data_IF_290475539376
#
_entry.id   IF_290475539376
#
_cell.length_a   1.000
_cell.length_b   1.000
_cell.length_c   1.000
_cell.angle_alpha   90.00
_cell.angle_beta   90.00
_cell.angle_gamma   90.00
#
_symmetry.space_group_name_H-M   'P 1'
#
loop_
_entity.id
_entity.type
_entity.pdbx_description
1 polymer ?
#
# COMPACT_ATOMS: atom_id res chain seq x y z
N UNK A 1 20.42 -11.56 -1.46
CA UNK A 1 19.70 -12.10 -0.35
C UNK A 1 17.98 -11.87 -1.10
N UNK A 2 17.17 -12.86 -0.74
CA UNK A 2 15.78 -12.60 -1.16
C UNK A 2 15.25 -12.43 0.40
N UNK A 3 14.07 -11.74 0.59
CA UNK A 3 13.50 -11.80 1.91
C UNK A 3 11.73 -12.19 1.24
N UNK A 4 11.27 -12.98 1.93
CA UNK A 4 10.09 -13.76 1.59
C UNK A 4 8.90 -12.85 1.83
N UNK A 5 8.42 -12.08 0.98
CA UNK A 5 7.46 -11.34 1.36
C UNK A 5 6.08 -12.26 2.11
N UNK A 6 4.99 -11.94 2.99
CA UNK A 6 3.77 -12.05 3.54
C UNK A 6 3.10 -12.42 2.47
N UNK A 7 2.86 -11.56 1.31
CA UNK A 7 1.28 -11.83 0.67
C UNK A 7 1.57 -13.46 -0.20
N UNK A 8 3.29 -13.50 -0.40
CA UNK A 8 3.07 -14.80 -1.00
C UNK A 8 2.59 -16.26 -0.99
N UNK A 9 1.99 -16.02 0.48
CA UNK A 9 1.25 -17.36 0.72
C UNK A 9 0.28 -17.48 0.34
N UNK A 10 -0.67 -16.53 0.68
CA UNK A 10 -2.02 -15.57 -0.24
C UNK A 10 -2.38 -15.97 -1.47
N UNK A 11 -0.76 -15.70 -2.37
CA UNK A 11 -0.81 -15.76 -4.04
C UNK A 11 -0.58 -17.53 -4.38
N UNK A 12 0.28 -18.20 -3.44
CA UNK A 12 0.39 -19.39 -3.27
C UNK A 12 -1.18 -20.33 -3.09
N UNK A 13 -1.67 -19.86 -2.17
CA UNK A 13 -3.00 -19.98 -1.54
C UNK A 13 -4.36 -19.59 -3.06
N UNK A 14 -4.03 -18.60 -3.21
CA UNK A 14 -4.80 -18.25 -4.77
C UNK A 14 -4.71 -18.59 -5.53
N UNK A 15 -3.11 -19.50 -6.04
CA UNK A 15 -2.72 -20.41 -7.30
C UNK A 15 -3.27 -21.95 -7.68
N UNK A 16 -4.18 -22.39 -6.55
CA UNK A 16 -4.74 -23.71 -6.55
C UNK A 16 -6.76 -23.18 -6.78
N UNK A 17 -6.98 -22.14 -7.21
CA UNK A 17 -8.07 -21.45 -6.92
C UNK A 17 -9.20 -21.08 -8.31
N UNK A 18 -7.88 -20.07 -8.86
CA UNK A 18 -8.29 -19.10 -9.58
C UNK A 18 -7.05 -19.66 -11.49
N UNK A 19 -7.74 -18.74 -12.34
CA UNK A 19 -6.77 -19.52 -13.74
C UNK A 19 -5.28 -18.15 -14.27
N UNK A 20 -5.78 -17.07 -13.36
CA UNK A 20 -4.66 -16.04 -13.75
C UNK A 20 -4.92 -15.09 -12.07
N UNK A 21 -3.62 -14.85 -11.70
CA UNK A 21 -2.95 -14.00 -10.72
C UNK A 21 -2.58 -12.94 -11.33
N UNK A 22 -3.26 -11.30 -11.07
CA UNK A 22 -2.27 -10.33 -11.08
C UNK A 22 -1.86 -9.68 -10.21
N UNK A 23 -0.76 -9.11 -9.83
CA UNK A 23 -0.13 -8.37 -9.07
C UNK A 23 0.47 -6.96 -9.57
N UNK A 24 -0.17 -5.97 -8.66
CA UNK A 24 -0.34 -4.88 -9.19
C UNK A 24 0.62 -4.20 -8.23
N UNK A 25 1.10 -2.86 -7.91
CA UNK A 25 1.83 -1.86 -7.23
C UNK A 25 2.71 -1.23 -8.16
N UNK A 26 3.58 -0.60 -6.62
CA UNK A 26 4.54 1.10 -7.31
C UNK A 26 5.41 -0.36 -7.88
N UNK A 27 6.59 0.69 -8.94
CA UNK A 27 8.00 0.34 -9.20
C UNK A 27 8.96 -0.06 -8.46
N UNK A 28 9.91 -1.09 -8.86
CA UNK A 28 10.57 -1.06 -7.96
C UNK A 28 10.04 -1.99 -5.80
N UNK A 29 8.84 -2.46 -5.84
CA UNK A 29 8.43 -3.11 -4.86
C UNK A 29 8.76 -4.70 -4.46
N UNK A 30 9.40 -5.18 -6.10
CA UNK A 30 9.59 -6.24 -6.03
C UNK A 30 8.95 -7.64 -6.65
N UNK A 31 7.83 -7.23 -7.56
CA UNK A 31 6.70 -7.60 -7.87
C UNK A 31 7.08 -8.76 -8.74
N UNK A 32 8.59 -8.44 -9.80
CA UNK A 32 8.54 -10.04 -10.67
C UNK A 32 9.63 -10.64 -9.90
N UNK A 33 10.52 -10.00 -8.79
CA UNK A 33 11.43 -10.70 -8.60
C UNK A 33 10.33 -11.55 -7.58
N UNK A 34 9.08 -11.34 -6.66
CA UNK A 34 8.28 -12.01 -5.97
C UNK A 34 7.71 -13.32 -6.75
N UNK A 35 7.45 -13.00 -8.15
CA UNK A 35 6.45 -13.78 -9.25
C UNK A 35 7.62 -15.12 -9.42
N UNK A 36 8.93 -14.50 -10.19
CA UNK A 36 9.71 -15.30 -10.19
C UNK A 36 10.06 -16.41 -9.11
N UNK A 37 10.24 -16.05 -7.87
CA UNK A 37 10.87 -16.88 -6.67
C UNK A 37 8.81 -18.06 -6.48
N UNK A 38 7.80 -17.84 -6.68
CA UNK A 38 7.03 -18.10 -6.57
C UNK A 38 6.88 -19.69 -7.36
N UNK A 39 6.80 -19.19 -8.57
CA UNK A 39 6.62 -19.41 -9.98
C UNK A 39 7.95 -19.85 -10.84
N UNK A 40 8.79 -19.18 -10.90
CA UNK A 40 9.51 -19.37 -11.81
C UNK A 40 10.35 -20.69 -12.52
N UNK A 41 10.03 -21.42 -11.62
CA UNK A 41 10.84 -22.93 -11.71
C UNK A 41 9.79 -23.94 -12.83
N UNK A 42 8.73 -23.17 -12.58
CA UNK A 42 7.08 -23.91 -13.67
C UNK A 42 7.11 -23.24 -15.00
N UNK A 43 7.11 -21.97 -14.73
CA UNK A 43 6.40 -20.74 -15.28
C UNK A 43 7.10 -20.17 -16.50
N UNK A 44 7.10 -20.33 -17.61
CA UNK A 44 7.92 -19.49 -18.39
C UNK A 44 7.41 -17.66 -18.37
N UNK A 45 8.60 -16.90 -18.04
CA UNK A 45 8.49 -15.80 -17.88
C UNK A 45 8.54 -15.31 -19.42
N UNK A 46 7.74 -13.70 -20.27
CA UNK A 46 8.27 -12.23 -20.87
C UNK A 46 7.64 -11.34 -20.51
N UNK A 47 8.58 -10.24 -20.69
CA UNK A 47 7.92 -9.29 -20.25
C UNK A 47 7.87 -8.06 -21.54
N UNK A 48 6.78 -7.17 -21.52
CA UNK A 48 6.41 -6.20 -22.54
C UNK A 48 7.29 -5.14 -22.34
N UNK A 49 8.45 -5.15 -21.57
CA UNK A 49 9.15 -4.02 -21.47
C UNK A 49 9.96 -4.49 -23.31
N UNK A 50 10.18 -5.35 -23.22
CA UNK A 50 10.84 -5.93 -24.82
C UNK A 50 10.15 -5.19 -25.82
N UNK A 51 10.63 -4.88 -26.87
CA UNK A 51 10.12 -4.11 -27.53
C UNK A 51 9.08 -4.88 -28.79
N UNK A 52 10.00 -5.83 -29.29
CA UNK A 52 9.30 -6.75 -30.36
C UNK A 52 8.83 -7.45 -29.50
N UNK A 53 8.60 -8.20 -28.55
CA UNK A 53 7.04 -8.48 -27.75
C UNK A 53 6.02 -7.85 -27.51
N UNK A 54 6.36 -6.53 -26.82
CA UNK A 54 5.54 -5.82 -26.86
C UNK A 54 4.46 -5.58 -28.30
N UNK A 55 5.59 -5.04 -29.52
CA UNK A 55 4.88 -5.15 -30.34
C UNK A 55 3.94 -6.15 -31.32
N UNK A 56 4.75 -7.62 -30.74
CA UNK A 56 3.49 -8.36 -31.17
C UNK A 56 2.70 -8.87 -30.59
N UNK A 57 2.35 -8.41 -29.09
CA UNK A 57 1.10 -8.95 -28.25
C UNK A 57 0.06 -7.54 -28.58
N UNK A 58 0.60 -6.29 -29.14
CA UNK A 58 -0.02 -4.97 -29.73
C UNK A 58 -1.02 -5.42 -31.38
N UNK A 59 -0.12 -6.13 -31.78
CA UNK A 59 -0.38 -6.22 -32.85
C UNK A 59 -1.03 -7.15 -33.34
N UNK A 60 -0.98 -8.08 -33.17
CA UNK A 60 -1.37 -9.93 -33.01
C UNK A 60 -1.46 -10.31 -31.51
N UNK A 61 -2.55 -9.75 -30.73
CA UNK A 61 -2.53 -10.75 -29.29
C UNK A 61 -2.82 -12.34 -29.18
N UNK A 62 -3.68 -13.05 -30.45
CA UNK A 62 -3.84 -14.23 -30.12
C UNK A 62 -2.28 -14.99 -30.62
N UNK A 63 -1.62 -14.65 -31.75
CA UNK A 63 -0.38 -15.15 -31.75
C UNK A 63 0.83 -15.12 -30.81
N UNK A 64 0.67 -13.53 -30.23
CA UNK A 64 1.19 -13.73 -29.48
C UNK A 64 1.09 -15.01 -28.25
N UNK A 65 0.20 -15.09 -28.03
CA UNK A 65 -0.18 -16.40 -26.64
C UNK A 65 -0.09 -17.67 -27.60
N UNK A 66 -0.06 -17.90 -28.53
CA UNK A 66 0.25 -18.81 -29.39
C UNK A 66 1.89 -19.25 -29.60
N UNK A 67 2.69 -17.92 -29.65
CA UNK A 67 4.23 -18.37 -29.57
C UNK A 67 4.31 -18.54 -27.76
N UNK A 68 3.86 -17.57 -27.00
CA UNK A 68 3.77 -17.92 -25.35
C UNK A 68 2.53 -18.65 -24.98
N UNK A 69 2.44 -19.77 -24.79
CA UNK A 69 1.56 -20.88 -24.40
C UNK A 69 1.46 -21.20 -22.75
N UNK A 70 0.42 -21.13 -22.38
CA UNK A 70 0.18 -21.12 -20.90
C UNK A 70 0.84 -22.50 -20.63
N UNK A 71 1.61 -23.09 -18.87
CA UNK A 71 1.31 -21.35 -18.11
C UNK A 71 2.41 -20.36 -18.27
N UNK A 72 2.42 -19.72 -17.95
CA UNK A 72 3.26 -18.11 -18.25
C UNK A 72 2.96 -16.73 -17.69
N UNK A 73 4.03 -16.34 -17.25
CA UNK A 73 4.10 -15.08 -16.55
C UNK A 73 4.45 -14.03 -17.69
N UNK A 74 3.82 -12.87 -17.50
CA UNK A 74 3.21 -11.49 -18.20
C UNK A 74 3.69 -10.43 -17.45
N UNK A 75 4.79 -10.26 -17.66
CA UNK A 75 5.70 -8.68 -16.81
C UNK A 75 4.55 -7.59 -17.65
N UNK A 76 4.58 -6.38 -16.85
CA UNK A 76 4.00 -5.22 -17.55
C UNK A 76 2.70 -5.29 -18.44
N UNK A 77 2.05 -5.91 -18.11
CA UNK A 77 0.80 -6.25 -19.33
C UNK A 77 0.07 -5.17 -19.38
N UNK A 78 0.18 -3.94 -18.59
CA UNK A 78 -0.42 -3.11 -19.25
C UNK A 78 -0.41 -2.58 -20.10
N UNK A 79 0.52 -2.30 -20.87
CA UNK A 79 1.41 -2.24 -22.05
C UNK A 79 0.69 -2.81 -23.42
N UNK A 80 -0.15 -3.88 -23.19
CA UNK A 80 -0.80 -4.59 -24.08
C UNK A 80 -2.09 -5.12 -23.48
N UNK A 81 -3.05 -4.38 -23.49
CA UNK A 81 -4.24 -4.44 -22.92
C UNK A 81 -4.51 -5.36 -23.01
N UNK A 82 -5.29 -5.51 -24.72
CA UNK A 82 -5.69 -6.18 -25.52
C UNK A 82 -5.54 -8.00 -25.07
N UNK A 83 -4.11 -8.01 -24.54
CA UNK A 83 -4.12 -9.62 -24.13
C UNK A 83 -5.08 -9.71 -23.22
N UNK A 84 -5.61 -8.87 -22.26
CA UNK A 84 -6.44 -9.71 -21.45
C UNK A 84 -7.93 -10.17 -21.79
N UNK A 85 -8.39 -9.46 -22.81
CA UNK A 85 -9.18 -10.18 -23.53
C UNK A 85 -9.22 -11.44 -24.10
N UNK A 86 -7.92 -11.88 -25.02
CA UNK A 86 -7.39 -13.10 -25.08
C UNK A 86 -7.48 -14.20 -24.30
N UNK A 87 -6.35 -13.65 -23.18
CA UNK A 87 -6.85 -14.23 -21.98
C UNK A 87 -7.90 -15.35 -21.32
N UNK A 88 -8.86 -14.26 -21.41
CA UNK A 88 -10.06 -14.45 -21.13
C UNK A 88 -10.71 -15.73 -21.82
N UNK A 89 -10.37 -15.60 -23.28
CA UNK A 89 -10.68 -16.34 -23.90
C UNK A 89 -10.86 -17.95 -24.01
N UNK A 90 -9.42 -17.59 -23.38
CA UNK A 90 -8.42 -19.20 -23.26
C UNK A 90 -8.85 -19.62 -22.28
N UNK A 91 -8.79 -19.17 -21.28
CA UNK A 91 -9.63 -19.35 -19.87
C UNK A 91 -10.60 -20.06 -19.59
N UNK A 92 -11.84 -18.80 -20.54
CA UNK A 92 -13.24 -19.84 -20.57
C UNK A 92 -12.70 -20.87 -21.75
N UNK A 93 -12.49 -21.16 -22.26
CA UNK A 93 -12.52 -22.64 -23.45
C UNK A 93 -11.84 -23.49 -22.56
N UNK A 94 -10.75 -23.71 -21.68
CA UNK A 94 -10.00 -24.23 -21.07
C UNK A 94 -10.66 -24.83 -19.90
N UNK A 95 -11.47 -23.83 -19.40
CA UNK A 95 -12.61 -24.05 -18.03
C UNK A 95 -13.42 -25.42 -18.81
N UNK A 96 -14.32 -24.93 -19.89
CA UNK A 96 -15.29 -25.89 -20.17
C UNK A 96 -14.37 -27.34 -20.72
N UNK A 97 -13.00 -26.98 -21.27
CA UNK A 97 -12.39 -28.60 -21.47
C UNK A 97 -12.49 -29.20 -20.15
N UNK A 98 -11.97 -28.71 -18.85
CA UNK A 98 -11.84 -29.38 -17.44
C UNK A 98 -12.90 -30.08 -16.83
N UNK A 99 -14.12 -29.29 -17.64
CA UNK A 99 -15.87 -29.56 -16.93
C UNK A 99 -15.78 -30.83 -17.32
N UNK A 100 -15.53 -30.89 -18.56
CA UNK A 100 -16.30 -31.86 -19.27
C UNK A 100 -15.39 -33.67 -18.87
N UNK A 101 -13.90 -32.85 -19.08
CA UNK A 101 -13.29 -34.28 -18.75
C UNK A 101 -13.19 -34.40 -17.17
N UNK A 102 -13.78 -33.73 -16.57
CA UNK A 102 -13.57 -33.83 -14.56
C UNK A 102 -12.66 -33.60 -14.36
N UNK A 103 -12.05 -32.89 -14.62
CA UNK A 103 -10.04 -32.46 -14.68
C UNK A 103 -10.44 -31.04 -13.49
N UNK A 104 -9.75 -30.94 -12.59
CA UNK A 104 -9.12 -29.59 -11.55
C UNK A 104 -9.07 -28.39 -12.65
N UNK A 105 -8.67 -27.40 -11.72
CA UNK A 105 -8.91 -26.06 -12.44
C UNK A 105 -7.46 -25.73 -12.20
N UNK A 106 -6.48 -24.96 -13.20
CA UNK A 106 -5.27 -25.07 -13.01
C UNK A 106 -4.99 -23.26 -13.03
N UNK A 107 -3.56 -22.95 -12.26
CA UNK A 107 -3.02 -21.68 -12.95
C UNK A 107 -2.28 -21.46 -14.22
N UNK A 108 -3.11 -20.66 -14.59
CA UNK A 108 -2.46 -20.15 -16.22
C UNK A 108 -1.36 -19.57 -16.71
N UNK A 109 -2.05 -18.03 -16.15
CA UNK A 109 -1.42 -16.76 -16.29
C UNK A 109 -0.81 -16.09 -15.10
N UNK A 110 -0.06 -15.32 -15.24
CA UNK A 110 0.34 -14.58 -13.84
C UNK A 110 0.84 -13.55 -14.39
N UNK A 111 0.04 -12.31 -14.12
CA UNK A 111 0.30 -10.72 -14.77
C UNK A 111 0.69 -9.96 -13.62
N UNK A 112 1.72 -9.15 -13.95
CA UNK A 112 2.36 -8.40 -13.48
C UNK A 112 2.28 -6.73 -14.29
N UNK A 113 1.92 -5.67 -13.02
CA UNK A 113 2.04 -4.15 -13.63
C UNK A 113 2.17 -3.41 -12.90
N UNK A 114 2.93 -1.92 -12.89
CA UNK A 114 3.16 -1.05 -12.24
C UNK A 114 2.07 0.11 -12.45
N UNK A 115 1.28 -0.02 -13.56
CA UNK A 115 -0.61 0.97 -13.61
C UNK A 115 -1.40 0.18 -12.78
N UNK A 116 -1.90 0.38 -11.65
CA UNK A 116 -3.16 0.09 -11.39
C UNK A 116 -4.27 0.56 -11.95
N UNK A 117 -3.93 1.76 -12.42
CA UNK A 117 -5.68 2.09 -12.87
C UNK A 117 -5.87 1.53 -14.51
N UNK A 118 -4.67 2.06 -15.67
CA UNK A 118 -4.99 0.86 -16.90
C UNK A 118 -5.11 -0.84 -16.18
N UNK A 119 -4.80 -1.42 -15.54
CA UNK A 119 -4.93 -2.83 -15.22
C UNK A 119 -6.55 -3.05 -14.66
N UNK A 120 -6.75 -2.82 -13.59
CA UNK A 120 -7.98 -2.31 -12.90
C UNK A 120 -8.98 -2.63 -13.99
N UNK A 121 -9.36 -1.10 -15.74
CA UNK A 121 -9.87 -1.08 -16.31
C UNK A 121 -10.31 -2.38 -17.02
N UNK A 122 -9.02 -2.96 -18.00
CA UNK A 122 -8.75 -4.21 -18.53
C UNK A 122 -9.18 -5.59 -17.50
N UNK A 123 -9.17 -5.44 -16.34
CA UNK A 123 -9.18 -6.64 -15.26
C UNK A 123 -10.76 -6.97 -15.15
N UNK A 124 -11.23 -5.49 -14.71
CA UNK A 124 -12.70 -5.72 -14.55
C UNK A 124 -13.75 -5.58 -15.59
N UNK A 125 -13.11 -5.55 -16.83
CA UNK A 125 -14.24 -6.13 -17.87
C UNK A 125 -13.33 -7.41 -18.39
N UNK A 126 -12.24 -7.60 -18.39
CA UNK A 126 -11.77 -9.23 -19.12
C UNK A 126 -11.70 -10.27 -17.50
N UNK A 127 -11.04 -10.16 -17.19
CA UNK A 127 -10.80 -11.19 -16.20
C UNK A 127 -11.73 -11.08 -14.74
N UNK A 128 -12.89 -10.40 -14.69
CA UNK A 128 -13.75 -10.95 -13.38
C UNK A 128 -14.19 -11.95 -13.41
N UNK A 129 -14.18 -12.81 -11.71
CA UNK A 129 -13.90 -13.94 -11.69
C UNK A 129 -13.33 -15.05 -12.33
N UNK A 130 -12.20 -14.90 -12.68
CA UNK A 130 -11.34 -15.51 -13.33
C UNK A 130 -9.75 -15.18 -12.80
N UNK A 131 -9.66 -14.27 -11.89
CA UNK A 131 -8.18 -13.60 -11.40
C UNK A 131 -8.36 -13.81 -10.49
N UNK A 132 -7.24 -13.64 -9.46
CA UNK A 132 -7.14 -13.58 -8.09
C UNK A 132 -6.14 -11.69 -8.37
N UNK A 133 -6.59 -10.43 -7.38
CA UNK A 133 -6.20 -9.43 -7.72
C UNK A 133 -4.60 -9.50 -6.12
N UNK A 134 -3.56 -8.80 -6.56
CA UNK A 134 -3.16 -8.72 -5.10
C UNK A 134 -2.46 -7.36 -5.62
N UNK A 135 -2.77 -6.77 -4.35
CA UNK A 135 -1.92 -5.06 -4.46
C UNK A 135 -0.22 -5.34 -3.66
N UNK A 136 0.41 -5.10 -4.38
CA UNK A 136 1.85 -5.12 -3.62
C UNK A 136 2.81 -4.09 -3.19
N UNK A 137 2.79 -3.42 -2.13
CA UNK A 137 3.80 -2.50 -1.60
C UNK A 137 5.46 -2.74 -1.07
N UNK A 138 5.98 -1.09 -0.98
CA UNK A 138 7.31 -1.65 -0.02
C UNK A 138 7.26 -2.42 0.93
N UNK A 139 8.27 -3.14 1.49
CA UNK A 139 8.19 -4.08 2.76
C UNK A 139 7.79 -3.16 3.85
N UNK A 140 7.11 -4.43 4.71
CA UNK A 140 6.63 -3.17 6.14
C UNK A 140 8.21 -3.73 7.05
N UNK A 141 8.19 -2.67 7.86
CA UNK A 141 9.12 -3.27 8.96
C UNK A 141 9.59 -4.56 9.66
N UNK A 142 8.42 -5.38 9.94
CA UNK A 142 8.55 -6.45 10.06
C UNK A 142 9.09 -7.86 8.89
N UNK A 143 8.90 -7.59 7.76
CA UNK A 143 9.65 -7.90 6.59
C UNK A 143 10.94 -7.74 6.42
N UNK A 144 11.21 -6.16 6.51
CA UNK A 144 12.29 -5.74 6.13
C UNK A 144 13.45 -6.58 7.38
N UNK A 145 13.01 -7.23 8.36
CA UNK A 145 13.96 -7.98 9.50
C UNK A 145 13.59 -9.87 9.51
N UNK A 146 12.96 -10.03 7.93
CA UNK A 146 12.80 -11.21 7.94
C UNK A 146 11.84 -12.17 9.02
N UNK A 147 11.15 -11.53 9.15
CA UNK A 147 10.07 -11.92 10.24
C UNK A 147 8.26 -11.44 9.91
N UNK A 148 8.06 -12.92 9.67
CA UNK A 148 6.64 -12.91 9.18
C UNK A 148 4.98 -12.53 9.84
N UNK A 149 4.33 -11.60 9.96
CA UNK A 149 3.37 -11.04 10.60
C UNK A 149 1.78 -11.73 10.67
N UNK A 150 0.90 -11.17 11.43
CA UNK A 150 -0.45 -12.06 11.08
C UNK A 150 -0.71 -10.70 10.29
N UNK A 151 -2.35 -10.67 10.49
CA UNK A 151 -3.30 -9.40 10.32
C UNK A 151 -3.27 -8.75 11.25
N UNK A 152 -3.12 -8.12 11.23
CA UNK A 152 -3.66 -6.79 12.00
C UNK A 152 -4.81 -6.36 12.54
N UNK A 153 -5.12 -6.83 13.98
CA UNK A 153 -5.96 -6.86 14.65
C UNK A 153 -5.93 -5.83 16.25
N UNK A 154 -6.50 -5.18 16.63
CA UNK A 154 -6.45 -4.18 17.61
C UNK A 154 -6.68 -4.57 18.96
N UNK A 155 -7.55 -5.75 18.46
CA UNK A 155 -8.06 -6.55 20.18
C UNK A 155 -7.03 -6.48 21.01
N UNK A 156 -6.93 -6.40 22.01
CA UNK A 156 -5.96 -5.99 23.13
C UNK A 156 -5.42 -7.61 23.58
N UNK A 157 -6.58 -8.40 23.83
CA UNK A 157 -6.57 -9.76 24.04
C UNK A 157 -5.91 -10.58 23.00
N UNK A 158 -6.07 -10.62 21.89
CA UNK A 158 -5.09 -11.06 20.87
C UNK A 158 -4.11 -10.59 20.39
N UNK A 159 -3.72 -9.15 21.00
CA UNK A 159 -2.45 -8.60 20.89
C UNK A 159 -1.64 -9.28 22.14
N UNK A 160 -2.02 -9.29 23.36
CA UNK A 160 -0.98 -9.75 24.04
C UNK A 160 -0.73 -11.19 23.96
N UNK A 161 -1.70 -11.93 23.18
CA UNK A 161 -1.22 -13.58 23.12
C UNK A 161 -0.36 -13.78 22.24
N UNK A 162 -0.44 -12.89 21.27
CA UNK A 162 0.43 -12.36 19.89
C UNK A 162 1.52 -12.14 20.58
N UNK A 163 1.90 -11.08 21.22
CA UNK A 163 3.02 -10.87 21.52
C UNK A 163 4.01 -11.45 22.91
N UNK A 164 3.37 -12.28 22.84
CA UNK A 164 3.72 -13.31 24.09
C UNK A 164 4.63 -14.69 23.39
N UNK A 165 3.66 -14.51 22.34
CA UNK A 165 4.10 -16.38 20.85
C UNK A 165 5.45 -15.62 19.93
N UNK A 166 5.31 -14.24 19.84
CA UNK A 166 5.89 -13.99 18.31
C UNK A 166 7.33 -13.24 18.95
N UNK A 167 8.59 -13.04 19.07
CA UNK A 167 9.81 -12.28 19.23
C UNK A 167 10.05 -11.29 18.69
N UNK A 168 9.38 -10.26 18.40
CA UNK A 168 10.35 -8.90 17.71
C UNK A 168 10.85 -8.40 18.34
N UNK A 169 12.55 -8.15 17.83
CA UNK A 169 13.69 -7.30 18.54
C UNK A 169 13.24 -6.25 18.93
N UNK A 170 13.29 -5.51 19.86
CA UNK A 170 13.07 -4.43 19.79
C UNK A 170 13.48 -3.01 19.82
N UNK A 171 12.62 -2.22 19.58
CA UNK A 171 13.76 -0.93 18.63
C UNK A 171 13.48 0.19 19.36
N UNK A 172 14.70 1.30 19.46
CA UNK A 172 14.52 2.55 19.94
C UNK A 172 13.92 3.21 18.97
N UNK A 173 13.36 4.19 19.94
CA UNK A 173 12.81 5.63 19.26
C UNK A 173 14.01 5.96 17.87
N UNK A 174 15.09 6.13 18.52
CA UNK A 174 15.95 6.35 16.58
C UNK A 174 16.25 5.63 15.86
N UNK A 175 16.23 4.13 15.92
CA UNK A 175 16.14 3.26 15.10
C UNK A 175 14.81 2.65 13.91
N UNK A 176 13.50 3.27 14.93
CA UNK A 176 12.27 3.57 14.55
C UNK A 176 12.48 4.95 13.25
N UNK A 177 13.22 5.95 13.66
CA UNK A 177 13.57 6.95 12.55
C UNK A 177 14.68 6.62 11.38
N UNK A 178 15.38 6.06 11.96
CA UNK A 178 16.41 5.27 11.20
C UNK A 178 15.91 4.71 10.22
N UNK A 179 14.61 3.28 10.54
CA UNK A 179 13.68 2.89 9.63
C UNK A 179 12.68 4.24 8.64
N UNK A 180 11.91 4.86 9.38
CA UNK A 180 10.73 5.72 8.59
C UNK A 180 11.80 6.88 7.92
N UNK A 181 12.92 7.15 7.77
CA UNK A 181 14.17 7.66 7.11
C UNK A 181 14.90 6.94 5.95
N UNK A 182 14.37 5.26 5.94
CA UNK A 182 15.27 5.25 5.22
C UNK A 182 14.39 4.33 3.79
N UNK A 183 13.05 3.83 4.33
CA UNK A 183 12.05 3.69 3.64
C UNK A 183 12.04 1.87 3.68
N UNK A 184 10.82 1.56 3.29
CA UNK A 184 10.61 -0.13 2.82
C UNK A 184 11.40 -0.64 1.64
N UNK A 185 11.66 0.27 1.06
CA UNK A 185 11.98 -0.21 -0.54
C UNK A 185 13.16 -0.93 -0.67
N UNK A 186 12.78 -2.52 -1.55
CA UNK A 186 13.50 -3.24 -1.37
C UNK A 186 14.81 -3.31 -1.51
N UNK A 187 15.62 -2.74 -2.92
CA UNK A 187 17.10 -2.18 -2.96
C UNK A 187 17.76 -1.30 -2.04
N UNK A 188 16.79 -0.41 -0.97
CA UNK A 188 17.40 -0.25 0.03
C UNK A 188 17.33 -1.07 1.38
N UNK A 189 16.56 -1.78 1.37
CA UNK A 189 16.42 -2.50 2.60
C UNK A 189 17.19 -3.94 2.53
N UNK A 190 17.44 -4.55 1.22
CA UNK A 190 18.33 -5.82 0.74
C UNK A 190 19.66 -5.60 0.56
N UNK A 191 19.75 -4.57 -0.42
CA UNK A 191 20.78 -3.77 -1.17
C UNK A 191 21.53 -2.62 -0.56
N UNK A 192 22.97 -2.42 -1.13
CA UNK A 192 24.01 -1.47 -0.55
C UNK A 192 23.51 0.24 -1.10
N UNK A 193 22.20 -0.05 -1.98
CA UNK A 193 22.06 1.04 -2.38
C UNK A 193 22.09 2.01 -1.69
N UNK A 194 22.95 3.55 -2.35
CA UNK A 194 22.75 4.94 -1.32
C UNK A 194 21.30 5.78 -1.69
N UNK A 195 21.02 5.22 -0.73
CA UNK A 195 19.72 6.07 -0.55
C UNK A 195 19.23 7.10 -1.32
N UNK A 196 19.91 8.56 -1.31
CA UNK A 196 19.82 9.57 -1.72
C UNK A 196 20.13 9.32 -3.81
N UNK A 197 21.11 8.68 -4.32
CA UNK A 197 21.10 8.34 -5.65
C UNK A 197 19.81 7.07 -5.93
N UNK A 198 18.85 6.41 -4.83
CA UNK A 198 18.13 5.38 -5.40
C UNK A 198 17.08 6.16 -5.34
N UNK A 199 16.81 7.17 -4.51
CA UNK A 199 14.76 8.06 -4.49
C UNK A 199 15.15 8.90 -5.84
N UNK A 200 16.11 9.66 -6.28
CA UNK A 200 16.67 10.48 -7.01
C UNK A 200 16.15 9.66 -8.70
N UNK A 201 17.00 8.47 -8.78
CA UNK A 201 16.71 7.80 -10.09
C UNK A 201 15.44 6.90 -9.82
N UNK A 202 14.60 6.59 -9.04
CA UNK A 202 13.12 6.17 -8.85
C UNK A 202 12.21 7.37 -9.17
N UNK A 203 12.50 8.43 -8.50
CA UNK A 203 11.83 9.61 -8.63
C UNK A 203 11.86 9.98 -10.03
N UNK A 204 12.90 10.12 -10.94
CA UNK A 204 13.11 10.66 -12.21
C UNK A 204 12.59 9.31 -12.94
N UNK A 205 12.75 8.07 -13.15
CA UNK A 205 12.00 7.30 -13.58
C UNK A 205 11.01 7.23 -13.63
N UNK A 206 10.05 7.22 -11.98
CA UNK A 206 8.75 6.79 -12.31
C UNK A 206 7.92 8.48 -12.64
N UNK A 207 8.36 9.96 -12.94
CA UNK A 207 7.98 11.18 -13.63
C UNK A 207 8.10 10.75 -14.97
N UNK A 208 9.29 10.05 -15.61
CA UNK A 208 9.71 10.11 -16.75
C UNK A 208 8.81 9.10 -17.54
N UNK A 209 8.12 7.54 -16.98
CA UNK A 209 7.70 6.65 -17.60
C UNK A 209 6.10 6.89 -17.19
N UNK A 210 5.58 6.89 -16.16
CA UNK A 210 4.25 7.11 -15.37
C UNK A 210 3.53 8.25 -15.66
N UNK A 211 4.08 9.25 -15.21
CA UNK A 211 3.46 11.04 -15.29
C UNK A 211 3.55 11.44 -16.05
N UNK A 212 4.45 11.72 -17.04
CA UNK A 212 4.71 12.33 -18.45
C UNK A 212 3.59 11.82 -19.40
N UNK A 213 3.38 10.71 -19.25
CA UNK A 213 1.97 10.30 -20.65
C UNK A 213 0.56 10.57 -19.81
N UNK A 214 0.60 11.02 -18.71
CA UNK A 214 -0.15 11.41 -18.45
C UNK A 214 -0.95 12.83 -17.84
N UNK A 215 0.31 13.57 -18.17
CA UNK A 215 0.31 15.38 -17.89
C UNK A 215 1.41 15.47 -19.29
N UNK A 216 1.05 17.38 -19.42
CA UNK A 216 1.79 17.65 -20.45
C UNK A 216 3.13 17.65 -19.92
N UNK A 217 4.04 17.82 -20.70
CA UNK A 217 5.57 18.20 -20.01
C UNK A 217 6.19 19.14 -20.04
N UNK A 218 5.51 20.26 -20.41
CA UNK A 218 5.52 21.54 -19.58
C UNK A 218 5.11 21.91 -18.27
N UNK A 219 4.33 20.65 -17.74
CA UNK A 219 3.96 20.66 -16.29
C UNK A 219 4.51 19.77 -15.22
N UNK A 220 5.83 19.23 -15.79
CA UNK A 220 6.51 18.18 -15.29
C UNK A 220 7.69 18.93 -13.89
N UNK A 221 7.52 20.03 -13.92
CA UNK A 221 8.53 21.29 -13.04
C UNK A 221 7.23 21.32 -11.48
N UNK A 222 6.26 21.40 -11.57
CA UNK A 222 5.24 21.86 -11.09
C UNK A 222 4.90 20.83 -10.74
N UNK A 223 5.04 19.55 -11.39
CA UNK A 223 4.56 18.28 -10.94
C UNK A 223 5.20 17.73 -9.83
N UNK A 224 6.83 17.91 -10.11
CA UNK A 224 7.36 17.84 -9.32
C UNK A 224 7.73 18.83 -7.73
N UNK A 225 7.30 19.83 -7.99
CA UNK A 225 6.88 20.60 -6.81
C UNK A 225 5.47 20.56 -5.74
N UNK A 226 4.73 19.59 -6.94
CA UNK A 226 3.39 18.97 -6.16
C UNK A 226 3.73 18.33 -5.41
N UNK A 227 4.66 17.36 -5.74
CA UNK A 227 4.86 16.09 -5.06
C UNK A 227 6.01 16.21 -3.73
N UNK A 228 6.79 17.29 -3.94
CA UNK A 228 7.57 17.95 -2.63
C UNK A 228 6.24 18.58 -1.49
N UNK A 229 5.49 19.20 -2.11
CA UNK A 229 4.39 19.99 -1.38
C UNK A 229 3.62 18.74 -0.35
N UNK A 230 3.16 17.75 -1.37
CA UNK A 230 2.65 16.60 -0.35
C UNK A 230 3.05 15.74 0.95
N UNK A 231 4.22 15.36 0.25
CA UNK A 231 5.06 15.39 1.60
C UNK A 231 5.26 16.24 2.81
N UNK A 232 5.59 17.45 2.54
CA UNK A 232 5.37 18.54 3.31
C UNK A 232 3.84 18.44 4.33
N UNK A 233 2.96 17.74 3.64
CA UNK A 233 1.20 17.36 3.99
C UNK A 233 1.09 16.22 4.59
N UNK A 234 2.39 15.36 4.61
CA UNK A 234 1.92 13.79 4.94
C UNK A 234 0.94 13.74 6.28
N UNK A 235 0.11 12.78 6.42
CA UNK A 235 -0.63 12.94 7.90
C UNK A 235 -1.75 14.05 7.91
N UNK A 236 -1.69 15.06 6.85
CA UNK A 236 -2.48 16.25 6.78
C UNK A 236 -3.64 15.91 6.01
N UNK A 237 -4.85 17.06 6.56
CA UNK A 237 -6.44 16.48 5.51
C UNK A 237 -6.12 17.44 4.40
N UNK A 238 -6.92 16.54 2.77
CA UNK A 238 -6.39 17.33 1.70
C UNK A 238 -7.49 18.33 1.63
N UNK A 239 -6.97 19.60 0.96
CA UNK A 239 -7.63 20.96 0.96
C UNK A 239 -7.50 21.06 -0.44
N UNK A 240 -8.14 21.03 -1.61
CA UNK A 240 -7.74 21.19 -2.97
C UNK A 240 -7.95 22.66 -2.88
N UNK A 241 -8.17 23.67 -2.71
CA UNK A 241 -8.40 24.88 -2.96
C UNK A 241 -6.94 25.50 -1.92
N UNK A 242 -6.76 25.28 -0.79
CA UNK A 242 -5.35 25.26 -0.14
C UNK A 242 -4.38 25.05 -1.07
N UNK A 243 -4.17 23.73 -1.67
CA UNK A 243 -3.15 23.25 -2.59
C UNK A 243 -3.18 24.15 -4.32
N UNK A 244 -4.32 24.16 -4.63
CA UNK A 244 -4.37 25.17 -5.51
C UNK A 244 -3.63 26.22 -5.75
N UNK A 245 -3.76 27.33 -4.58
CA UNK A 245 -3.73 28.68 -4.58
C UNK A 245 -1.69 28.59 -4.01
N UNK A 246 -1.67 27.65 -2.80
CA UNK A 246 -0.28 27.48 -2.88
C UNK A 246 0.41 27.41 -3.91
N UNK A 247 0.18 26.52 -4.80
CA UNK A 247 1.01 25.75 -6.00
C UNK A 247 0.88 26.76 -7.30
N UNK A 248 -0.36 27.13 -7.59
CA UNK A 248 -0.49 28.10 -8.43
C UNK A 248 -1.25 27.47 -9.60
N UNK A 249 -1.69 25.89 -9.25
CA UNK A 249 -2.23 25.35 -10.20
C UNK A 249 -3.84 25.50 -10.08
N UNK A 250 -4.98 24.36 -11.12
CA UNK A 250 -6.40 24.81 -10.91
C UNK A 250 -6.92 23.53 -9.89
N UNK A 251 -8.01 23.32 -9.71
CA UNK A 251 -8.43 22.21 -8.36
C UNK A 251 -8.42 21.40 -9.32
N UNK A 252 -8.92 21.12 -10.60
CA UNK A 252 -8.88 20.15 -11.83
C UNK A 252 -7.83 19.63 -11.81
N UNK A 253 -6.54 20.35 -12.20
CA UNK A 253 -5.32 19.60 -12.16
C UNK A 253 -4.98 19.06 -10.74
N UNK A 254 -4.92 19.54 -9.55
CA UNK A 254 -4.81 18.78 -8.22
C UNK A 254 -5.52 18.11 -8.14
N UNK A 255 -6.51 17.23 -7.90
CA UNK A 255 -7.35 16.49 -8.34
C UNK A 255 -7.08 15.29 -9.34
N UNK A 256 -6.46 15.70 -10.29
CA UNK A 256 -5.79 14.96 -11.38
C UNK A 256 -5.01 14.03 -11.08
N UNK A 257 -3.71 15.06 -10.22
CA UNK A 257 -2.88 14.81 -10.02
C UNK A 257 -2.36 13.89 -8.79
N UNK A 258 -3.51 14.35 -7.58
CA UNK A 258 -3.81 13.38 -6.94
C UNK A 258 -3.98 11.73 -7.10
N UNK A 259 -5.32 11.78 -7.76
CA UNK A 259 -5.55 10.87 -8.44
C UNK A 259 -4.03 9.80 -9.06
N UNK A 260 -3.72 9.93 -9.80
CA UNK A 260 -1.83 9.85 -10.76
C UNK A 260 -1.76 9.16 -9.71
N UNK A 261 -0.77 9.71 -8.07
CA UNK A 261 -0.33 9.69 -7.13
C UNK A 261 -1.24 7.95 -6.13
N UNK A 262 -2.10 8.14 -6.09
CA UNK A 262 -2.95 6.74 -5.71
C UNK A 262 -3.21 5.87 -6.24
N UNK A 263 -3.25 5.95 -7.39
CA UNK A 263 -3.68 5.11 -8.46
C UNK A 263 -1.92 4.37 -8.62
N UNK A 264 -1.03 5.29 -9.05
CA UNK A 264 0.64 4.81 -8.63
C UNK A 264 0.95 3.78 -7.25
N UNK A 265 -0.26 3.66 -6.32
CA UNK A 265 0.12 3.29 -4.95
C UNK A 265 1.41 4.21 -4.26
N UNK A 266 1.60 5.57 -4.79
CA UNK A 266 2.60 6.43 -4.08
C UNK A 266 2.10 6.73 -2.31
N UNK A 267 0.44 7.28 -2.76
CA UNK A 267 -0.23 7.95 -1.79
C UNK A 267 -1.50 7.20 -1.23
N UNK A 268 -1.75 7.28 -0.30
CA UNK A 268 -2.92 6.68 0.23
C UNK A 268 -4.00 7.83 0.54
N UNK A 269 -5.58 7.90 0.59
CA UNK A 269 -6.34 8.66 0.85
C UNK A 269 -6.80 8.28 2.30
N UNK A 270 -7.00 8.53 3.43
CA UNK A 270 -7.56 7.70 4.40
C UNK A 270 -8.86 8.94 4.32
N UNK A 271 -10.23 7.76 4.49
CA UNK A 271 -11.39 8.48 4.62
C UNK A 271 -11.69 8.50 5.88
N UNK A 272 -12.68 10.09 6.18
CA UNK A 272 -12.80 10.35 7.62
C UNK A 272 -14.50 9.34 8.10
N UNK A 273 -14.85 8.57 9.42
CA UNK A 273 -15.45 7.97 9.63
C UNK A 273 -16.87 8.75 9.72
N UNK A 274 -17.84 8.66 9.05
CA UNK A 274 -19.17 8.90 8.76
C UNK A 274 -20.33 7.64 9.34
N UNK A 275 -20.87 7.48 10.13
CA UNK A 275 -21.84 7.02 9.93
C UNK A 275 -23.12 6.77 8.63
N UNK A 276 -22.99 7.57 8.09
CA UNK A 276 -23.67 7.92 6.88
C UNK A 276 -22.57 7.90 5.46
N UNK A 277 -22.76 6.84 4.72
CA UNK A 277 -21.58 7.18 4.16
C UNK A 277 -21.26 7.67 2.76
N UNK A 278 -22.62 8.43 2.06
CA UNK A 278 -22.73 9.66 1.49
C UNK A 278 -22.56 10.77 2.36
N UNK A 279 -21.99 11.03 3.69
CA UNK A 279 -21.65 12.35 3.45
C UNK A 279 -19.85 11.81 4.25
N UNK A 280 -19.15 10.82 4.25
CA UNK A 280 -18.09 9.95 3.86
C UNK A 280 -17.60 10.84 3.01
N UNK A 281 -18.16 10.25 1.80
CA UNK A 281 -17.37 11.02 -0.17
C UNK A 281 -16.94 12.53 0.10
N UNK A 282 -18.02 13.25 1.04
CA UNK A 282 -17.87 14.49 0.75
C UNK A 282 -16.82 15.40 1.51
N UNK A 283 -16.38 14.43 2.63
CA UNK A 283 -15.44 15.34 3.57
C UNK A 283 -14.24 14.92 2.92
N UNK A 284 -13.39 15.88 3.56
CA UNK A 284 -11.83 16.01 3.14
C UNK A 284 -11.18 14.45 3.89
N UNK A 285 -10.11 13.60 2.69
CA UNK A 285 -9.50 12.73 3.65
C UNK A 285 -7.72 12.92 4.05
N UNK A 286 -7.65 11.76 4.82
CA UNK A 286 -6.13 12.03 5.22
C UNK A 286 -5.12 12.11 4.03
N UNK A 287 -4.33 12.49 4.09
CA UNK A 287 -3.08 12.04 3.07
C UNK A 287 -1.86 11.54 3.88
N UNK A 288 -1.64 10.02 2.88
CA UNK A 288 -0.15 9.75 3.77
C UNK A 288 0.64 8.84 2.61
N UNK A 289 1.67 9.27 2.83
CA UNK A 289 2.53 8.47 1.76
C UNK A 289 3.40 7.27 2.43
N UNK A 290 2.83 5.53 1.09
CA UNK A 290 2.81 4.89 1.71
C UNK A 290 4.80 3.80 1.68
N UNK A 291 5.45 5.25 0.81
CA UNK A 291 7.07 5.01 1.45
C UNK A 291 7.61 5.97 2.44
N UNK A 292 7.92 5.51 3.58
CA UNK A 292 8.47 6.85 4.45
C UNK A 292 9.48 7.47 4.29
N UNK A 293 10.63 6.95 3.20
CA UNK A 293 11.74 7.33 2.95
C UNK A 293 11.68 7.53 1.29
N UNK A 294 10.90 7.82 1.16
CA UNK A 294 10.67 8.62 0.07
C UNK A 294 9.97 9.82 -0.18
N UNK A 295 9.17 9.66 0.79
CA UNK A 295 8.78 11.17 1.62
C UNK A 295 9.36 12.00 2.34
N UNK A 296 10.41 11.24 2.76
CA UNK A 296 11.67 12.08 3.92
C UNK A 296 12.62 12.39 2.33
N UNK A 297 12.60 11.55 1.06
CA UNK A 297 13.60 12.39 0.20
C UNK A 297 12.88 13.32 -0.17
N UNK A 298 11.20 13.80 -1.14
CA UNK A 298 10.83 14.76 -0.74
C UNK A 298 11.23 15.88 -0.09
N UNK A 299 10.69 15.63 0.99
CA UNK A 299 11.02 16.69 1.85
C UNK A 299 12.44 17.07 2.33
N UNK A 300 13.54 16.56 1.37
CA UNK A 300 15.16 16.74 1.30
C UNK A 300 15.52 16.66 3.01
N UNK A 301 15.14 15.78 4.00
CA UNK A 301 15.58 15.45 5.38
C UNK A 301 17.33 14.61 5.02
N UNK A 302 18.02 15.39 5.62
CA UNK A 302 19.62 14.68 5.37
C UNK A 302 19.84 13.73 5.97
N UNK A 303 19.48 13.38 7.06
CA UNK A 303 19.53 12.71 7.79
C UNK A 303 18.40 11.70 9.17
N UNK A 304 18.41 10.64 9.51
CA UNK A 304 16.87 10.44 10.51
C UNK A 304 17.14 11.26 11.62
N UNK A 305 18.47 11.81 12.05
CA UNK A 305 18.03 12.27 13.46
C UNK A 305 17.63 13.81 13.49
N UNK A 306 18.09 14.58 12.01
CA UNK A 306 17.40 15.82 11.73
C UNK A 306 16.01 15.43 11.33
N UNK A 307 15.14 14.72 10.72
CA UNK A 307 13.50 13.95 10.43
C UNK A 307 13.19 14.10 12.15
N UNK A 308 14.03 13.31 12.96
CA UNK A 308 13.72 12.98 14.66
C UNK A 308 13.21 13.99 15.22
N UNK A 309 13.85 14.67 15.09
CA UNK A 309 14.02 15.76 16.24
C UNK A 309 13.26 17.05 15.59
N UNK A 310 12.69 17.57 14.40
CA UNK A 310 11.94 18.42 13.59
C UNK A 310 11.09 18.32 13.87
N UNK A 311 9.81 19.35 13.39
CA UNK A 311 8.63 20.10 13.83
C UNK A 311 7.31 18.46 13.11
N UNK A 312 7.94 18.12 12.27
CA UNK A 312 7.29 17.38 10.96
C UNK A 312 7.57 16.19 11.84
N UNK A 313 8.29 15.34 12.61
CA UNK A 313 8.84 14.24 13.02
C UNK A 313 7.09 13.62 13.83
N UNK A 314 6.34 14.16 14.46
CA UNK A 314 5.04 13.51 15.05
C UNK A 314 4.18 13.06 13.23
N UNK A 315 4.18 13.94 12.24
CA UNK A 315 3.73 13.35 10.26
C UNK A 315 4.40 12.29 10.25
N UNK A 316 5.21 12.57 10.32
CA UNK A 316 5.99 11.56 9.85
C UNK A 316 5.88 9.65 10.61
N UNK A 317 6.17 9.99 11.99
CA UNK A 317 5.38 8.76 12.44
C UNK A 317 4.10 8.78 12.78
N UNK A 318 2.83 9.52 12.44
CA UNK A 318 1.64 8.64 12.17
C UNK A 318 1.45 8.27 10.77
N UNK A 319 2.60 9.27 9.62
CA UNK A 319 2.53 8.11 7.98
C UNK A 319 3.28 6.95 7.90
N UNK A 320 4.21 6.76 9.22
CA UNK A 320 4.64 5.10 9.37
C UNK A 320 3.98 4.50 9.53
N UNK A 321 2.93 4.84 10.76
CA UNK A 321 2.43 3.74 11.32
C UNK A 321 1.10 3.73 10.50
N UNK A 322 0.54 4.56 9.85
CA UNK A 322 -0.43 3.97 9.09
C UNK A 322 0.11 3.85 7.82
N UNK A 323 0.86 3.84 7.27
CA UNK A 323 1.42 3.02 6.13
C UNK A 323 1.86 1.38 6.60
N UNK A 324 2.27 1.21 7.50
CA UNK A 324 2.65 -0.09 7.75
C UNK A 324 1.48 -1.13 8.34
N UNK A 325 0.33 -0.30 8.90
CA UNK A 325 -1.57 -0.99 8.89
C UNK A 325 -1.72 -1.37 7.36
N UNK A 326 -1.46 -0.40 6.80
CA UNK A 326 -1.74 -0.48 5.21
C UNK A 326 -1.36 -1.38 4.32
N UNK A 327 -0.09 -1.68 4.41
CA UNK A 327 0.64 -2.23 4.18
C UNK A 327 0.70 -3.90 4.60
N UNK A 328 0.01 -4.16 5.69
CA UNK A 328 -0.31 -5.41 6.47
C UNK A 328 -1.33 -5.71 6.11
N UNK A 329 -2.53 -4.81 5.61
CA UNK A 329 -3.91 -5.47 4.87
C UNK A 329 -3.18 -6.05 3.35
N UNK A 330 -2.72 -5.40 2.69
CA UNK A 330 -2.22 -5.36 1.60
C UNK A 330 -1.46 -6.71 1.33
N UNK A 331 -0.90 -7.34 2.16
CA UNK A 331 0.25 -8.70 2.62
C UNK A 331 -0.98 -9.40 2.63
N UNK A 332 -2.25 -9.16 3.38
CA UNK A 332 -3.18 -10.02 3.78
C UNK A 332 -4.40 -9.80 2.86
N UNK A 333 -3.96 -9.41 1.35
CA UNK A 333 -5.60 -9.41 0.36
C UNK A 333 -6.17 -8.64 1.16
N UNK A 334 -6.54 -8.07 1.64
CA UNK A 334 -7.68 -7.12 2.32
C UNK A 334 -8.01 -5.79 2.30
N UNK A 335 -9.19 -5.39 1.66
CA UNK A 335 -9.21 -4.12 1.31
C UNK A 335 -9.57 -3.28 2.54
N UNK A 336 -8.42 -2.15 3.18
CA UNK A 336 -8.87 -1.62 4.37
C UNK A 336 -9.74 -0.92 4.08
N UNK A 337 -9.98 -0.09 3.21
CA UNK A 337 -11.22 0.91 3.10
C UNK A 337 -12.47 0.81 3.87
N UNK A 338 -12.54 -0.72 4.02
CA UNK A 338 -13.83 -1.27 4.72
C UNK A 338 -13.47 -1.29 5.74
N UNK A 339 -12.56 -1.07 6.35
CA UNK A 339 -12.05 -1.46 7.99
C UNK A 339 -11.31 -0.01 8.79
N UNK A 340 -10.66 0.34 7.71
CA UNK A 340 -9.85 1.97 8.51
C UNK A 340 -10.45 3.14 7.85
N UNK A 341 -10.48 4.18 8.96
CA UNK A 341 -10.22 5.43 8.78
C UNK A 341 -10.07 6.24 9.72
N UNK A 342 -10.36 7.56 9.89
CA UNK A 342 -9.71 8.77 10.65
C UNK A 342 -10.62 9.19 11.11
N UNK A 343 -10.86 9.90 12.32
CA UNK A 343 -12.07 10.76 12.55
C UNK A 343 -11.48 12.25 13.06
N UNK A 344 -12.83 13.33 12.68
CA UNK A 344 -12.67 14.49 12.72
C UNK A 344 -13.58 15.53 12.85
N UNK A 345 -14.18 15.67 14.11
CA UNK A 345 -15.95 16.16 13.80
C UNK A 345 -15.25 17.78 13.52
N UNK A 346 -16.44 18.87 13.82
CA UNK A 346 -16.44 20.44 13.81
C UNK A 346 -15.64 20.99 14.67
N UNK A 347 -15.42 20.79 15.94
CA UNK A 347 -14.71 21.03 16.81
C UNK A 347 -13.14 20.40 17.16
N UNK A 348 -13.04 20.20 15.87
CA UNK A 348 -11.74 19.79 15.73
C UNK A 348 -11.18 18.45 16.47
N UNK A 349 -12.04 17.90 17.34
CA UNK A 349 -11.56 16.53 17.72
C UNK A 349 -10.81 15.39 17.13
N UNK A 350 -10.11 14.73 16.85
CA UNK A 350 -9.57 14.28 15.95
C UNK A 350 -8.99 12.84 16.48
N UNK A 351 -9.54 11.34 15.97
CA UNK A 351 -8.87 10.59 16.21
C UNK A 351 -7.90 9.94 15.12
N UNK A 352 -6.23 9.61 15.15
CA UNK A 352 -5.61 9.33 13.87
C UNK A 352 -6.49 7.98 12.78
N UNK A 353 -6.30 7.21 13.56
CA UNK A 353 -6.87 5.88 13.07
C UNK A 353 -8.12 5.60 13.57
N UNK A 354 -9.24 4.69 13.03
CA UNK A 354 -10.11 3.87 13.27
C UNK A 354 -10.10 2.76 13.19
N UNK A 355 -10.43 1.30 13.46
CA UNK A 355 -10.55 0.36 13.14
C UNK A 355 -11.98 -0.34 13.22
N UNK A 356 -12.64 -0.06 12.26
CA UNK A 356 -14.42 -0.70 13.04
C UNK A 356 -14.73 -1.66 11.96
N UNK A 357 -14.96 -2.93 12.49
CA UNK A 357 -15.41 -4.13 12.69
C UNK A 357 -16.66 -4.69 12.93
N UNK A 358 -17.45 -5.60 12.39
CA UNK A 358 -18.98 -5.86 12.97
C UNK A 358 -19.39 -4.73 13.86
N UNK A 359 -20.02 -4.12 13.84
CA UNK A 359 -20.43 -2.93 14.46
C UNK A 359 -19.57 -2.72 16.10
N UNK A 360 -18.31 -2.86 15.62
CA UNK A 360 -17.22 -2.54 16.67
C UNK A 360 -16.37 -1.37 16.86
N UNK A 361 -15.90 -0.32 17.29
CA UNK A 361 -14.70 0.87 16.93
C UNK A 361 -13.37 0.40 18.12
N UNK A 362 -12.59 -0.11 17.36
CA UNK A 362 -11.52 0.24 17.86
C UNK A 362 -10.76 1.91 17.96
N UNK A 363 -10.55 2.62 18.80
CA UNK A 363 -9.84 3.57 18.14
C UNK A 363 -8.29 4.42 18.26
N UNK A 364 -7.45 4.27 17.75
CA UNK A 364 -6.23 4.18 17.49
C UNK A 364 -5.68 5.38 17.66
N UNK A 365 -4.93 5.97 18.41
CA UNK A 365 -3.82 7.45 18.57
C UNK A 365 -2.24 6.89 18.42
N UNK A 366 -1.82 8.45 17.97
CA UNK A 366 -0.09 7.86 17.46
C UNK A 366 0.00 8.90 18.14
N UNK A 367 1.68 7.98 18.96
CA UNK A 367 2.68 9.50 19.34
C UNK A 367 3.82 8.85 19.49
N UNK A 368 4.37 9.97 19.02
CA UNK A 368 5.70 9.69 18.51
C UNK A 368 6.76 9.56 19.53
N UNK A 369 5.85 10.09 21.30
CA UNK A 369 6.73 9.87 22.48
C UNK A 369 5.99 8.81 23.71
N UNK A 370 7.07 8.26 24.81
CA UNK A 370 6.49 7.44 25.66
C UNK A 370 5.72 8.41 26.58
N UNK A 371 4.43 7.97 27.21
CA UNK A 371 3.82 8.32 28.23
C UNK A 371 3.13 9.70 27.52
N UNK A 372 2.34 9.65 26.77
CA UNK A 372 1.54 10.80 26.44
C UNK A 372 0.69 11.08 27.16
N UNK A 373 0.29 12.82 27.23
CA UNK A 373 -0.76 13.40 28.22
C UNK A 373 -1.82 13.08 27.71
N UNK A 374 -3.12 12.47 28.82
CA UNK A 374 -4.44 12.33 27.92
C UNK A 374 -4.60 11.84 26.55
N UNK A 375 -3.92 10.99 26.36
CA UNK A 375 -4.11 10.14 24.70
C UNK A 375 -5.55 10.10 24.38
N UNK A 376 -6.38 9.70 25.39
CA UNK A 376 -8.08 9.33 25.42
C UNK A 376 -8.93 10.37 25.24
N UNK A 377 -8.08 11.41 25.14
CA UNK A 377 -9.02 12.49 25.50
C UNK A 377 -10.10 12.64 24.06
N UNK A 378 -10.04 12.36 22.92
CA UNK A 378 -11.46 12.44 22.15
C UNK A 378 -11.94 10.76 21.97
N UNK A 379 -11.70 10.08 22.48
CA UNK A 379 -12.27 8.94 22.19
C UNK A 379 -13.81 9.13 22.56
N UNK A 380 -13.91 9.65 23.85
CA UNK A 380 -15.40 9.66 23.91
C UNK A 380 -16.86 9.77 22.71
N UNK A 381 -16.31 10.72 22.15
CA UNK A 381 -16.79 11.57 20.85
C UNK A 381 -17.64 10.22 20.03
N UNK A 382 -16.77 9.02 20.16
CA UNK A 382 -17.30 8.24 19.41
C UNK A 382 -18.91 7.25 19.58
N UNK A 383 -19.03 7.36 20.82
CA UNK A 383 -20.41 7.09 21.86
C UNK A 383 -21.26 7.27 20.79
N UNK A 384 -21.44 8.37 20.11
CA UNK A 384 -22.67 9.09 19.28
C UNK A 384 -22.97 8.30 18.10
N UNK A 385 -22.48 7.45 17.82
CA UNK A 385 -22.24 6.23 17.05
C UNK A 385 -23.02 4.88 17.46
N UNK A 386 -23.34 4.96 18.48
CA UNK A 386 -24.32 4.06 19.22
C UNK A 386 -23.64 2.56 18.87
N UNK A 387 -22.58 2.04 18.81
CA UNK A 387 -21.36 1.07 18.44
C UNK A 387 -21.10 0.81 19.64
N UNK A 388 -20.18 -0.50 19.64
CA UNK A 388 -19.34 -1.10 20.56
C UNK A 388 -18.02 0.02 20.54
N UNK A 389 -17.15 0.50 21.66
CA UNK A 389 -16.37 0.84 21.52
C UNK A 389 -15.64 0.08 22.41
N UNK A 390 -14.37 -0.33 21.80
CA UNK A 390 -13.68 -1.43 22.66
C UNK A 390 -12.25 -0.15 23.36
N UNK A 391 -11.51 -0.93 24.42
CA UNK A 391 -10.51 -0.30 24.43
C UNK A 391 -9.25 -0.15 23.33
N UNK A 392 -9.07 1.25 23.06
CA UNK A 392 -8.04 1.80 22.17
C UNK A 392 -6.63 1.10 22.08
N UNK A 393 -5.49 1.65 21.07
CA UNK A 393 -4.51 1.32 20.97
C UNK A 393 -3.71 2.99 20.93
N UNK A 394 -2.66 3.08 21.43
CA UNK A 394 -1.64 4.48 21.94
C UNK A 394 -0.88 3.97 21.06
N UNK A 395 -0.80 3.72 20.08
CA UNK A 395 1.26 2.91 18.57
C UNK A 395 2.20 4.16 19.86
N UNK A 396 2.56 3.93 20.07
CA UNK A 396 4.13 4.81 20.38
C UNK A 396 5.31 4.08 20.54
N UNK A 397 6.60 4.74 20.80
CA UNK A 397 7.82 3.99 21.47
C UNK A 397 7.95 3.21 22.23
N UNK A 398 6.94 2.91 23.22
CA UNK A 398 6.61 2.22 24.08
C UNK A 398 7.43 0.19 24.07
N UNK A 399 8.23 0.18 25.05
CA UNK A 399 9.04 -1.25 25.13
C UNK A 399 8.42 -2.26 25.11
N UNK A 400 7.05 -2.22 25.66
CA UNK A 400 5.95 -3.31 25.67
C UNK A 400 4.62 -2.68 25.55
N UNK A 401 3.59 -3.72 25.27
CA UNK A 401 2.04 -3.26 25.72
C UNK A 401 1.49 -3.30 27.22
N UNK A 402 1.46 -1.79 28.11
CA UNK A 402 1.18 -1.96 28.54
C UNK A 402 -0.57 -0.77 28.63
N UNK A 403 -1.56 -1.19 29.79
CA UNK A 403 -2.26 -0.61 30.34
C UNK A 403 -1.75 0.89 30.45
N UNK A 404 -2.68 1.91 29.78
CA UNK A 404 -2.65 3.43 30.23
C UNK A 404 -4.00 4.10 31.13
N UNK A 405 -5.18 2.90 31.05
CA UNK A 405 -6.37 3.13 31.71
C UNK A 405 -7.38 2.32 30.77
N UNK A 406 -8.39 2.44 31.60
CA UNK A 406 -9.60 1.17 31.23
C UNK A 406 -9.98 1.64 29.93
N UNK A 407 -9.64 2.18 28.96
CA UNK A 407 -9.79 2.96 27.61
C UNK A 407 -8.99 2.80 26.72
N UNK A 408 -8.02 2.53 27.15
CA UNK A 408 -6.85 2.16 26.06
C UNK A 408 -5.53 1.54 26.55
N UNK A 409 -4.22 1.06 25.78
CA UNK A 409 -3.28 -0.09 26.43
C UNK A 409 -2.19 0.93 25.17
N UNK A 410 -0.91 1.26 25.62
CA UNK A 410 -0.18 1.72 25.22
C UNK A 410 0.35 0.29 24.44
N UNK A 411 1.12 0.23 22.79
CA UNK A 411 1.24 -0.25 22.22
C UNK A 411 2.43 -0.08 21.19
N UNK A 412 3.70 -1.18 21.66
CA UNK A 412 4.77 -0.71 20.73
C UNK A 412 4.43 -1.02 19.37
N UNK A 413 5.52 0.16 18.41
CA UNK A 413 5.60 0.39 16.99
C UNK A 413 6.09 -0.43 16.18
N UNK A 414 7.17 -1.03 16.86
CA UNK A 414 7.99 -1.80 16.22
C UNK A 414 6.98 -3.80 16.69
N UNK A 415 6.11 -3.67 17.06
CA UNK A 415 5.15 -4.92 16.84
C UNK A 415 3.89 -5.35 16.13
N UNK A 416 4.14 -3.77 15.21
CA UNK A 416 2.64 -3.49 14.03
C UNK A 416 2.86 -4.68 12.83
N UNK A 417 1.88 -5.47 13.23
CA UNK A 417 1.29 -6.74 12.12
C UNK A 417 2.08 -7.98 12.81
N UNK A 418 2.16 -8.13 14.20
CA UNK A 418 2.37 -9.48 14.86
C UNK A 418 1.21 -10.01 14.90
#
# INVERSE_FOLDING_TARGET
MYIKREIEDYIRKASTSFQAIVIYGPRQVGKSTTVDMIFGDKFKSVTLDDTNERELALSNPKGFLEVHPWPIIIDEVQKAPNLLSEIKIIIDEQRKKWLKENKERELMFVLTGSNQFELQQGISESLAGRAAIFNMSSMTQLESQDITGDLFNPDISELLKKANSTKVPYKTKSEIFDYIFRGGMPDIVVGNSERELYFKSYFDTYIEKDVLKLIAASSEMQFRRFMSYLALRTSQQVNYEVFSRELGIDNQTVKRWLSILVTSGIIVLLEPYMANISNRIIKSPKLYFMDTGFCAYLCKWPNARMLEDCAMSGAFFETFVVSEVLKNFYNHNIDAKNYLFYYRDIDQKEIDLLYVLNNTIYPIEVKKGQQPTKPTKNFNVLSKYGMEIKPGLIIDTCDAIRPINEKAYSYPVFMLGI
#
